data_IF_682207740896
#
_entry.id   IF_682207740896
#
_cell.length_a   1.000
_cell.length_b   1.000
_cell.length_c   1.000
_cell.angle_alpha   90.00
_cell.angle_beta   90.00
_cell.angle_gamma   90.00
#
_symmetry.space_group_name_H-M   'P 1'
#
loop_
_entity.id
_entity.type
_entity.pdbx_description
1 polymer ?
#
# COMPACT_ATOMS: atom_id res chain seq x y z
N UNK A 1 13.61 3.12 -32.38
CA UNK A 1 13.89 3.35 -30.81
C UNK A 1 12.89 2.28 -30.28
N UNK A 2 13.24 0.98 -29.49
CA UNK A 2 12.64 0.21 -29.22
C UNK A 2 11.69 0.32 -28.23
N UNK A 3 10.43 0.26 -28.64
CA UNK A 3 9.52 0.46 -27.54
C UNK A 3 9.60 -1.06 -26.75
N UNK A 4 10.07 -1.62 -25.63
CA UNK A 4 9.92 -2.79 -25.06
C UNK A 4 8.57 -3.54 -24.73
N UNK A 5 7.28 -3.99 -24.96
CA UNK A 5 6.66 -4.19 -24.56
C UNK A 5 6.75 -4.81 -22.82
N UNK A 6 6.15 -4.09 -22.81
CA UNK A 6 5.90 -4.12 -20.79
C UNK A 6 4.62 -4.89 -20.50
N UNK A 7 4.91 -6.06 -21.20
CA UNK A 7 3.78 -7.14 -20.99
C UNK A 7 4.24 -8.24 -19.90
N UNK A 8 3.41 -8.03 -18.34
CA UNK A 8 3.54 -9.06 -17.54
C UNK A 8 4.43 -10.83 -17.89
N UNK A 9 3.16 -11.60 -18.97
CA UNK A 9 3.25 -12.60 -19.31
C UNK A 9 4.69 -12.75 -20.14
N UNK A 10 4.91 -12.06 -20.98
CA UNK A 10 6.13 -11.92 -21.55
C UNK A 10 7.60 -11.67 -20.52
N UNK A 11 7.46 -11.08 -19.59
CA UNK A 11 8.30 -10.88 -18.71
C UNK A 11 8.67 -12.02 -17.94
N UNK A 12 7.40 -12.52 -17.64
CA UNK A 12 7.93 -14.11 -17.14
C UNK A 12 8.46 -15.04 -17.47
N UNK A 13 7.25 -15.03 -18.47
CA UNK A 13 8.06 -15.51 -19.92
C UNK A 13 10.05 -15.71 -19.94
N UNK A 14 10.34 -14.80 -20.13
CA UNK A 14 11.51 -14.05 -20.63
C UNK A 14 12.15 -14.44 -19.12
N UNK A 15 11.62 -14.54 -17.96
CA UNK A 15 12.49 -14.33 -16.56
C UNK A 15 12.82 -16.29 -16.44
N UNK A 16 11.53 -16.73 -16.56
CA UNK A 16 11.83 -18.34 -16.58
C UNK A 16 13.25 -19.10 -17.27
N UNK A 17 12.51 -18.66 -19.05
CA UNK A 17 13.90 -18.90 -19.37
C UNK A 17 15.07 -18.53 -19.58
N UNK A 18 15.70 -17.54 -18.70
CA UNK A 18 16.78 -17.07 -18.34
C UNK A 18 16.84 -18.18 -17.26
N UNK A 19 16.31 -18.01 -16.47
CA UNK A 19 16.58 -19.06 -15.10
C UNK A 19 17.04 -20.58 -15.58
N UNK A 20 16.10 -20.92 -16.69
CA UNK A 20 16.76 -22.40 -17.29
C UNK A 20 17.54 -22.44 -17.67
N UNK A 21 18.36 -21.44 -18.21
CA UNK A 21 19.77 -21.11 -18.94
C UNK A 21 20.79 -20.99 -17.87
N UNK A 22 20.57 -20.25 -17.34
CA UNK A 22 21.50 -20.53 -15.94
C UNK A 22 21.60 -21.53 -14.90
N UNK A 23 20.27 -22.51 -14.86
CA UNK A 23 20.80 -23.52 -14.75
C UNK A 23 21.18 -24.85 -15.33
N UNK A 24 21.07 -24.77 -16.79
CA UNK A 24 21.71 -25.28 -17.99
C UNK A 24 23.41 -25.21 -17.57
N UNK A 25 23.85 -23.68 -17.63
CA UNK A 25 25.19 -23.41 -17.40
C UNK A 25 25.63 -23.76 -16.01
N UNK A 26 24.96 -24.11 -14.91
CA UNK A 26 25.34 -24.52 -13.69
C UNK A 26 25.57 -25.85 -13.59
N UNK A 27 25.04 -26.52 -14.53
CA UNK A 27 24.99 -28.14 -14.38
C UNK A 27 26.01 -28.61 -15.50
N UNK A 28 26.67 -27.73 -16.66
CA UNK A 28 27.97 -28.04 -17.34
C UNK A 28 28.92 -27.50 -17.41
N UNK A 29 28.66 -26.03 -16.72
CA UNK A 29 30.32 -25.73 -16.35
C UNK A 29 30.58 -26.55 -15.62
N UNK A 30 32.52 -26.49 -16.02
CA UNK A 30 33.32 -27.02 -15.44
C UNK A 30 34.28 -26.08 -13.81
N UNK A 31 34.42 -24.85 -14.56
CA UNK A 31 34.72 -23.55 -14.49
C UNK A 31 33.89 -23.21 -12.72
N UNK A 32 35.15 -23.03 -11.64
CA UNK A 32 34.49 -22.99 -10.37
C UNK A 32 34.12 -21.54 -10.13
N UNK A 33 34.61 -20.41 -11.05
CA UNK A 33 34.48 -19.25 -10.81
C UNK A 33 33.08 -18.59 -11.87
N UNK A 34 33.27 -19.10 -12.69
CA UNK A 34 31.83 -19.27 -13.80
C UNK A 34 30.42 -19.90 -12.99
N UNK A 35 30.56 -21.19 -12.17
CA UNK A 35 29.95 -21.69 -11.20
C UNK A 35 29.55 -20.59 -10.14
N UNK A 36 30.29 -20.06 -9.61
CA UNK A 36 29.66 -19.16 -8.62
C UNK A 36 29.17 -17.78 -9.28
N UNK A 37 29.65 -17.32 -10.05
CA UNK A 37 28.78 -16.09 -10.74
C UNK A 37 27.44 -16.44 -11.06
N UNK A 38 27.27 -17.70 -11.78
CA UNK A 38 25.65 -18.29 -12.40
C UNK A 38 24.96 -18.44 -11.06
N UNK A 39 25.71 -18.97 -9.78
CA UNK A 39 24.32 -19.53 -8.36
C UNK A 39 24.28 -18.13 -7.68
N UNK A 40 24.80 -17.15 -7.98
CA UNK A 40 24.89 -15.64 -7.32
C UNK A 40 23.49 -15.04 -8.11
N UNK A 41 24.00 -15.19 -9.64
CA UNK A 41 22.62 -14.33 -10.49
C UNK A 41 21.47 -15.24 -10.92
N UNK A 42 21.56 -16.91 -10.44
CA UNK A 42 20.61 -17.59 -10.39
C UNK A 42 19.43 -16.79 -8.51
N UNK A 43 20.07 -16.93 -7.41
CA UNK A 43 19.53 -16.33 -6.73
C UNK A 43 18.73 -15.08 -6.80
N UNK A 44 19.55 -14.46 -7.64
CA UNK A 44 18.88 -13.00 -7.95
C UNK A 44 17.97 -12.69 -8.68
N UNK A 45 17.87 -13.87 -9.91
CA UNK A 45 17.13 -14.01 -10.65
C UNK A 45 15.80 -14.67 -9.77
N UNK A 46 15.83 -15.61 -8.94
CA UNK A 46 14.57 -16.44 -8.57
C UNK A 46 14.59 -15.52 -7.22
N UNK A 47 14.68 -14.44 -6.41
CA UNK A 47 14.14 -13.61 -5.86
C UNK A 47 13.72 -12.19 -6.18
N UNK A 48 14.14 -12.23 -7.50
CA UNK A 48 12.99 -11.34 -8.64
C UNK A 48 11.68 -12.12 -9.29
N UNK A 49 12.19 -13.28 -9.41
CA UNK A 49 10.43 -14.03 -9.86
C UNK A 49 9.82 -14.61 -8.49
N UNK A 50 10.36 -14.60 -7.52
CA UNK A 50 9.18 -15.02 -6.45
C UNK A 50 8.77 -12.98 -5.72
N UNK A 51 9.49 -12.00 -6.07
CA UNK A 51 8.97 -10.68 -5.92
C UNK A 51 8.14 -10.67 -7.10
N UNK A 52 8.01 -10.99 -8.18
CA UNK A 52 7.08 -10.98 -9.44
C UNK A 52 6.03 -11.77 -9.29
N UNK A 53 6.13 -12.87 -8.58
CA UNK A 53 4.77 -13.61 -7.97
C UNK A 53 4.57 -13.04 -7.21
N UNK A 54 4.63 -12.32 -6.19
CA UNK A 54 4.23 -12.06 -4.91
C UNK A 54 3.22 -10.08 -5.33
N UNK A 55 3.54 -9.83 -6.35
CA UNK A 55 3.28 -8.58 -6.92
C UNK A 55 2.26 -8.79 -8.26
N UNK A 56 2.14 -10.57 -9.01
CA UNK A 56 1.81 -10.17 -10.15
C UNK A 56 0.93 -12.30 -10.05
N UNK A 57 1.21 -12.67 -9.31
CA UNK A 57 0.04 -13.92 -8.45
C UNK A 57 -1.15 -13.90 -8.80
N UNK A 58 -2.00 -12.23 -8.94
CA UNK A 58 -3.61 -12.17 -9.15
C UNK A 58 -4.00 -12.08 -10.72
N UNK A 59 -3.17 -12.62 -11.81
CA UNK A 59 -3.61 -13.09 -12.96
C UNK A 59 -3.94 -14.43 -13.30
N UNK A 60 -4.07 -15.21 -12.51
CA UNK A 60 -4.75 -16.66 -12.89
C UNK A 60 -6.02 -16.85 -11.82
N UNK A 61 -7.55 -16.33 -12.67
CA UNK A 61 -8.47 -16.94 -12.44
C UNK A 61 -9.21 -16.10 -10.80
N UNK A 62 -10.15 -15.43 -11.29
CA UNK A 62 -11.39 -15.14 -10.82
C UNK A 62 -11.85 -16.16 -10.07
N UNK A 63 -11.07 -17.26 -9.13
CA UNK A 63 -11.56 -18.64 -8.98
C UNK A 63 -12.05 -18.27 -6.98
N UNK A 64 -13.46 -18.55 -6.78
CA UNK A 64 -13.65 -18.83 -5.49
C UNK A 64 -13.74 -17.26 -4.48
N UNK A 65 -14.88 -16.91 -4.12
CA UNK A 65 -15.32 -16.01 -3.22
C UNK A 65 -15.55 -17.13 -1.75
N UNK A 66 -14.12 -17.18 -1.06
CA UNK A 66 -14.41 -17.29 0.27
C UNK A 66 -15.09 -16.31 0.78
N UNK A 67 -16.51 -16.67 1.29
CA UNK A 67 -17.17 -15.80 2.31
C UNK A 67 -16.71 -15.70 3.88
N UNK A 68 -15.19 -15.48 3.86
CA UNK A 68 -14.51 -14.68 4.95
C UNK A 68 -14.16 -13.04 4.55
N UNK A 69 -14.43 -12.44 5.96
CA UNK A 69 -14.29 -10.93 5.86
C UNK A 69 -12.89 -10.55 5.76
N UNK A 70 -12.67 -9.37 4.71
CA UNK A 70 -11.81 -9.08 4.11
C UNK A 70 -10.93 -8.78 5.37
N UNK A 71 -10.88 -8.55 6.61
CA UNK A 71 -10.08 -8.00 7.38
C UNK A 71 -10.13 -9.37 8.50
N UNK A 72 -10.67 -10.36 8.48
CA UNK A 72 -10.21 -11.70 9.14
C UNK A 72 -8.74 -11.54 9.67
N UNK A 73 -8.86 -11.52 10.72
CA UNK A 73 -7.10 -11.33 11.11
C UNK A 73 -6.53 -10.11 11.35
N UNK A 74 -7.23 -8.99 11.44
CA UNK A 74 -6.91 -7.87 11.32
C UNK A 74 -7.72 -7.33 12.21
N UNK A 75 -7.98 -7.48 13.59
CA UNK A 75 -8.62 -6.77 15.12
C UNK A 75 -9.42 -5.49 14.93
N UNK A 76 -8.62 -4.39 14.41
CA UNK A 76 -8.79 -2.84 14.83
C UNK A 76 -9.66 -2.81 13.17
N UNK A 77 -8.75 -3.08 11.98
CA UNK A 77 -9.54 -3.09 10.69
C UNK A 77 -10.77 -3.61 10.34
N UNK A 78 -11.09 -4.98 11.00
CA UNK A 78 -12.33 -5.79 11.16
C UNK A 78 -13.36 -5.04 12.40
N UNK A 79 -13.15 -4.35 13.01
CA UNK A 79 -13.85 -3.61 13.78
C UNK A 79 -14.51 -2.07 13.41
N UNK A 80 -13.70 -1.81 13.16
CA UNK A 80 -13.90 -0.26 12.72
C UNK A 80 -13.90 0.07 11.25
N UNK A 81 -13.41 -0.81 10.25
CA UNK A 81 -13.31 -0.32 8.67
C UNK A 81 -14.63 -1.01 8.05
N UNK A 82 -15.24 -0.54 6.92
CA UNK A 82 -17.12 -0.84 6.60
C UNK A 82 -16.28 -1.11 5.23
N UNK A 83 -16.40 -1.81 4.51
CA UNK A 83 -16.44 -2.46 3.01
C UNK A 83 -17.64 -1.94 2.60
N UNK A 84 -17.61 -1.27 1.32
CA UNK A 84 -18.35 -0.70 0.04
C UNK A 84 -17.78 -2.21 -0.57
N UNK A 85 -18.86 -2.89 -0.57
CA UNK A 85 -18.65 -4.46 -2.01
C UNK A 85 -19.01 -4.11 -3.10
N UNK A 86 -19.79 -2.61 -3.99
CA UNK A 86 -20.23 -2.33 -4.67
C UNK A 86 -19.82 -1.68 -5.37
N UNK A 87 -18.59 -0.83 -4.84
CA UNK A 87 -18.15 0.40 -5.25
C UNK A 87 -17.41 0.30 -6.83
N UNK A 88 -15.87 -0.91 -6.17
CA UNK A 88 -15.59 -1.34 -7.67
C UNK A 88 -15.37 -2.24 -8.08
N UNK A 89 -16.75 -3.15 -7.90
CA UNK A 89 -17.88 -4.40 -8.31
C UNK A 89 -15.81 -5.42 -9.19
N UNK A 90 -16.09 -6.36 -8.31
CA UNK A 90 -14.85 -7.44 -8.52
C UNK A 90 -13.45 -7.06 -7.82
N UNK A 91 -13.12 -6.10 -7.64
CA UNK A 91 -11.54 -5.77 -7.44
C UNK A 91 -11.73 -5.92 -5.14
N UNK A 92 -11.83 -6.93 -4.83
CA UNK A 92 -11.92 -6.77 -3.19
C UNK A 92 -10.66 -5.82 -2.55
N UNK A 93 -9.56 -6.04 -3.45
CA UNK A 93 -8.13 -5.70 -3.24
C UNK A 93 -8.28 -3.98 -2.70
N UNK A 94 -8.76 -3.82 -3.50
CA UNK A 94 -9.21 -2.16 -4.12
C UNK A 94 -9.91 -1.73 -3.41
N UNK A 95 -10.90 -2.34 -3.26
CA UNK A 95 -12.52 -2.30 -2.03
C UNK A 95 -11.94 -1.80 -0.65
N UNK A 96 -10.91 -2.94 -0.24
CA UNK A 96 -10.47 -2.77 1.08
C UNK A 96 -9.61 -1.64 1.18
N UNK A 97 -8.54 -1.28 0.02
CA UNK A 97 -7.79 -0.17 0.28
C UNK A 97 -8.46 0.92 0.38
N UNK A 98 -9.48 1.01 -0.19
CA UNK A 98 -10.52 2.52 -0.58
C UNK A 98 -11.11 2.70 1.03
N UNK A 99 -11.52 1.54 1.71
CA UNK A 99 -12.58 1.28 2.64
C UNK A 99 -10.83 2.05 3.68
N UNK A 100 -10.55 1.12 4.14
CA UNK A 100 -8.98 1.91 4.72
C UNK A 100 -9.09 3.04 4.46
N UNK A 101 -8.42 3.72 3.56
CA UNK A 101 -8.04 5.19 3.28
C UNK A 101 -9.34 6.18 3.53
N UNK A 102 -10.45 5.25 3.37
CA UNK A 102 -11.93 6.58 3.87
C UNK A 102 -11.60 6.75 5.24
N UNK A 103 -11.62 5.13 6.03
CA UNK A 103 -11.56 5.70 7.68
C UNK A 103 -10.05 6.56 7.70
N UNK A 104 -9.06 6.66 7.00
CA UNK A 104 -7.95 7.03 8.05
C UNK A 104 -8.30 8.70 7.35
N UNK A 105 -9.30 8.81 6.02
CA UNK A 105 -9.44 10.12 6.04
C UNK A 105 -10.09 10.63 6.93
N UNK A 106 -11.49 10.02 7.77
CA UNK A 106 -12.78 10.52 8.24
C UNK A 106 -12.07 10.99 9.60
N UNK A 107 -11.38 9.81 10.36
CA UNK A 107 -10.76 9.28 11.52
C UNK A 107 -9.65 10.49 11.95
N UNK A 108 -8.22 9.76 10.99
CA UNK A 108 -7.01 10.34 11.40
C UNK A 108 -6.43 11.52 10.96
N UNK A 109 -7.04 12.12 9.33
CA UNK A 109 -6.39 13.78 8.78
C UNK A 109 -6.89 14.24 9.57
N UNK A 110 -7.98 14.11 10.20
CA UNK A 110 -9.17 15.40 11.06
C UNK A 110 -8.15 15.77 12.03
N UNK A 111 -7.97 14.39 12.93
CA UNK A 111 -6.71 14.53 13.93
C UNK A 111 -5.74 15.42 13.93
N UNK A 112 -4.94 14.87 12.66
CA UNK A 112 -3.51 15.44 12.45
C UNK A 112 -3.92 17.14 11.78
N UNK A 113 -4.88 18.01 12.32
CA UNK A 113 -5.12 19.17 12.46
C UNK A 113 -4.18 20.09 13.29
N UNK A 114 -3.35 21.49 12.72
CA UNK A 114 -3.06 21.99 14.62
C UNK A 114 -3.48 22.14 15.11
N UNK A 115 -4.70 22.60 15.27
CA UNK A 115 -5.42 22.78 15.89
C UNK A 115 -5.74 21.44 16.99
N UNK A 116 -5.53 19.81 17.07
CA UNK A 116 -5.81 18.62 17.57
C UNK A 116 -4.89 18.34 18.00
N UNK A 117 -3.36 18.27 17.01
CA UNK A 117 -2.08 17.70 17.29
C UNK A 117 -1.24 18.70 17.12
N UNK A 118 -0.85 19.56 18.15
CA UNK A 118 -0.03 20.06 18.31
C UNK A 118 1.46 19.78 18.65
N UNK A 119 2.30 19.69 17.59
CA UNK A 119 4.04 19.51 18.19
C UNK A 119 4.66 20.49 17.77
N UNK A 120 5.93 20.08 18.44
CA UNK A 120 7.33 20.98 18.09
C UNK A 120 7.27 21.26 16.55
N UNK A 121 8.19 22.21 16.08
CA UNK A 121 8.40 22.49 15.22
C UNK A 121 8.97 21.81 14.06
N UNK A 122 9.64 20.61 14.32
CA UNK A 122 10.19 19.29 13.00
C UNK A 122 9.07 18.52 12.93
N UNK A 123 8.27 18.21 13.71
CA UNK A 123 6.96 16.96 13.64
C UNK A 123 5.96 17.81 13.01
N UNK A 124 5.65 19.14 13.24
CA UNK A 124 4.91 19.50 12.43
C UNK A 124 5.15 20.53 11.46
N UNK A 125 5.98 20.25 10.75
CA UNK A 125 6.02 20.50 9.52
C UNK A 125 5.99 18.92 9.01
N UNK A 126 6.49 18.02 9.33
CA UNK A 126 6.21 16.75 9.01
C UNK A 126 4.88 16.22 9.06
N UNK A 127 4.00 16.61 9.88
CA UNK A 127 2.51 16.16 9.80
C UNK A 127 1.79 16.87 8.66
N UNK A 128 2.29 18.42 8.72
CA UNK A 128 1.34 18.63 7.05
C UNK A 128 2.05 18.50 5.84
N UNK A 129 3.18 17.62 6.17
CA UNK A 129 3.53 16.82 4.70
C UNK A 129 2.62 15.63 4.35
N UNK A 130 1.85 15.37 4.79
CA UNK A 130 0.93 14.39 5.13
C UNK A 130 -0.49 14.22 4.19
N UNK A 131 -0.78 15.52 4.47
CA UNK A 131 -1.76 16.29 3.57
C UNK A 131 -1.47 16.05 1.74
N UNK A 132 -0.05 16.08 1.55
CA UNK A 132 -0.16 15.91 0.42
C UNK A 132 0.43 14.70 -0.16
N UNK A 133 0.88 14.03 0.64
CA UNK A 133 1.05 12.27 0.32
C UNK A 133 -0.52 12.14 0.17
N UNK A 134 -1.17 12.18 1.00
CA UNK A 134 -2.64 11.84 0.60
C UNK A 134 -3.39 12.41 -0.20
N UNK A 135 -3.06 13.67 -0.19
CA UNK A 135 -4.25 14.38 -1.73
C UNK A 135 -3.45 13.70 -2.70
N UNK A 136 -2.24 13.30 -2.93
CA UNK A 136 -1.09 12.16 -3.96
C UNK A 136 -2.10 11.16 -4.93
N UNK A 137 -1.97 10.40 -3.39
CA UNK A 137 -3.09 8.85 -3.22
C UNK A 137 -4.48 8.94 -3.85
N UNK A 138 -5.34 10.57 -2.86
CA UNK A 138 -6.61 10.43 -3.80
C UNK A 138 -6.52 10.72 -5.23
N UNK A 139 -5.86 11.44 -6.06
CA UNK A 139 -5.60 11.61 -7.19
C UNK A 139 -5.43 10.60 -7.91
N UNK A 140 -4.98 9.53 -7.85
CA UNK A 140 -4.68 7.85 -7.98
C UNK A 140 -5.85 7.21 -7.86
N UNK A 141 -6.59 7.43 -6.84
CA UNK A 141 -7.78 6.63 -7.15
C UNK A 141 -8.58 7.34 -8.03
N UNK A 142 -8.38 8.81 -7.98
CA UNK A 142 -9.54 8.92 -9.34
C UNK A 142 -9.01 8.59 -10.67
N UNK A 143 -7.72 8.32 -10.96
CA UNK A 143 -7.28 8.23 -11.86
C UNK A 143 -7.36 6.42 -12.25
N UNK A 144 -7.29 5.89 -11.28
CA UNK A 144 -8.06 4.39 -11.18
C UNK A 144 -9.43 4.54 -11.39
N UNK A 145 -10.63 4.85 -10.65
CA UNK A 145 -11.54 4.87 -11.08
C UNK A 145 -12.10 4.87 -12.31
N UNK A 146 -11.69 6.15 -12.83
CA UNK A 146 -11.71 6.79 -14.47
C UNK A 146 -11.45 5.69 -15.78
N UNK A 147 -10.39 5.00 -15.43
CA UNK A 147 -9.91 4.05 -16.17
C UNK A 147 -11.11 2.90 -16.07
N UNK A 148 -11.43 2.60 -14.48
CA UNK A 148 -12.64 1.71 -14.54
C UNK A 148 -13.70 1.73 -15.45
N UNK A 149 -14.26 3.52 -15.25
CA UNK A 149 -15.42 3.42 -16.03
C UNK A 149 -15.21 4.00 -17.84
N UNK A 150 -14.01 3.32 -17.64
CA UNK A 150 -13.82 3.70 -19.69
C UNK A 150 -13.82 1.98 -19.90
N UNK A 151 -13.44 0.97 -18.90
CA UNK A 151 -13.83 -0.13 -19.68
C UNK A 151 -15.38 -0.90 -19.18
N UNK A 152 -16.15 -0.82 -18.36
CA UNK A 152 -17.34 -0.71 -18.07
C UNK A 152 -18.61 0.25 -19.05
N UNK A 153 -18.12 1.12 -19.53
CA UNK A 153 -19.08 1.68 -20.26
C UNK A 153 -18.59 0.79 -21.73
N UNK A 154 -17.82 0.16 -21.78
CA UNK A 154 -17.40 -0.86 -23.59
C UNK A 154 -16.97 0.41 -24.18
N UNK A 155 -16.63 1.87 -24.61
CA UNK A 155 -16.59 2.77 -24.84
C UNK A 155 -14.71 2.33 -25.49
N UNK A 156 -14.47 1.42 -26.00
CA UNK A 156 -13.03 0.96 -26.91
C UNK A 156 -13.26 0.21 -27.73
N UNK A 157 -12.41 0.21 -28.74
CA UNK A 157 -12.04 -1.14 -29.67
C UNK A 157 -11.51 -2.19 -29.38
N UNK A 158 -11.71 -3.66 -29.96
CA UNK A 158 -11.09 -4.37 -29.50
C UNK A 158 -9.80 -4.43 -29.01
N UNK A 159 -9.36 -3.85 -30.25
CA UNK A 159 -7.34 -3.80 -30.00
C UNK A 159 -7.07 -3.40 -29.26
N UNK A 160 -7.54 -2.37 -28.43
CA UNK A 160 -7.68 -1.54 -27.55
C UNK A 160 -7.60 -1.85 -25.98
N UNK A 161 -8.26 -3.44 -25.87
CA UNK A 161 -9.00 -3.63 -24.64
C UNK A 161 -7.84 -4.46 -24.43
N UNK A 162 -6.56 -4.82 -24.77
CA UNK A 162 -5.49 -5.80 -24.13
C UNK A 162 -4.53 -4.11 -23.44
N UNK A 163 -4.63 -3.56 -24.09
CA UNK A 163 -3.78 -2.12 -23.60
C UNK A 163 -4.11 -1.58 -22.26
N UNK A 164 -5.82 -1.26 -22.61
CA UNK A 164 -6.39 -0.95 -21.28
C UNK A 164 -6.90 -1.78 -19.80
N UNK A 165 -6.76 -3.02 -20.08
CA UNK A 165 -6.33 -3.82 -18.83
C UNK A 165 -4.88 -3.45 -18.74
N UNK A 166 -4.37 -3.95 -19.43
CA UNK A 166 -2.73 -3.49 -18.82
C UNK A 166 -2.34 -2.03 -18.13
N UNK A 167 -2.94 -1.43 -18.52
CA UNK A 167 -2.73 -0.07 -17.97
C UNK A 167 -3.79 -0.07 -16.61
N UNK A 168 -4.80 -0.55 -16.34
CA UNK A 168 -5.67 -1.04 -15.39
C UNK A 168 -4.35 -1.57 -14.04
N UNK A 169 -4.33 -2.69 -14.78
CA UNK A 169 -3.02 -3.69 -13.36
C UNK A 169 -2.22 -2.58 -12.95
N UNK A 170 -1.61 -1.44 -14.07
CA UNK A 170 -0.24 -0.88 -13.52
C UNK A 170 -0.32 -0.14 -12.52
N UNK A 171 -2.19 0.71 -12.83
CA UNK A 171 -2.55 1.96 -11.86
C UNK A 171 -2.84 1.23 -10.66
N UNK A 172 -3.27 -0.33 -10.28
CA UNK A 172 -3.95 -0.80 -9.91
C UNK A 172 -2.37 -0.63 -8.63
N UNK A 173 -1.38 -1.63 -8.97
CA UNK A 173 0.11 -1.55 -8.73
C UNK A 173 0.00 -0.51 -7.65
N UNK A 174 0.34 0.65 -8.81
CA UNK A 174 1.03 1.75 -8.18
C UNK A 174 -0.03 2.38 -7.17
N UNK A 175 -1.11 2.12 -7.00
CA UNK A 175 -1.88 2.56 -6.20
C UNK A 175 -1.68 1.77 -4.90
N UNK A 176 -1.35 0.53 -4.81
CA UNK A 176 -1.27 -0.42 -3.57
C UNK A 176 0.25 -0.38 -2.83
N UNK A 177 1.14 0.42 -4.12
CA UNK A 177 2.43 0.78 -3.59
C UNK A 177 2.68 2.15 -2.90
N UNK A 178 1.93 2.92 -3.30
CA UNK A 178 1.94 4.31 -2.84
C UNK A 178 1.26 4.83 -1.25
N UNK A 179 0.20 4.02 -1.40
CA UNK A 179 -0.39 4.19 -0.17
C UNK A 179 0.19 2.81 1.38
N UNK A 180 0.72 2.10 0.55
CA UNK A 180 1.74 1.07 1.98
C UNK A 180 2.88 1.73 2.06
N UNK A 181 3.60 2.75 1.01
CA UNK A 181 4.66 3.70 1.38
C UNK A 181 4.06 4.88 2.47
N UNK A 182 2.98 5.45 2.08
CA UNK A 182 2.50 6.28 2.79
C UNK A 182 1.93 5.73 4.28
N UNK A 183 1.66 4.57 4.53
CA UNK A 183 1.08 4.40 6.24
C UNK A 183 2.62 3.45 6.78
N UNK A 184 3.59 3.13 5.64
CA UNK A 184 5.00 2.61 6.19
C UNK A 184 5.45 4.58 6.99
N UNK A 185 5.52 5.46 6.14
CA UNK A 185 5.88 6.66 6.61
C UNK A 185 4.87 7.56 8.12
N UNK A 186 4.11 7.09 7.86
CA UNK A 186 2.96 7.36 9.09
C UNK A 186 3.24 6.40 10.57
N UNK A 187 3.45 5.03 10.29
CA UNK A 187 3.89 4.36 10.88
C UNK A 187 5.28 5.00 11.90
N UNK A 188 6.13 5.56 10.79
CA UNK A 188 7.43 5.80 11.53
C UNK A 188 7.36 7.58 12.38
N UNK A 189 6.61 8.11 11.40
CA UNK A 189 6.12 9.28 12.31
C UNK A 189 4.99 8.97 13.89
N UNK A 190 4.20 8.52 13.28
CA UNK A 190 3.69 7.81 15.12
C UNK A 190 4.62 7.43 15.88
N UNK A 191 5.38 6.65 15.38
CA UNK A 191 6.09 5.76 16.28
C UNK A 191 7.21 6.97 17.35
N UNK A 192 7.85 7.72 16.27
CA UNK A 192 9.16 8.74 16.90
C UNK A 192 7.93 9.38 17.84
N UNK A 193 6.90 10.18 17.90
CA UNK A 193 6.15 10.72 18.59
C UNK A 193 5.86 10.08 20.01
N UNK A 194 5.62 9.05 20.00
CA UNK A 194 4.92 8.02 20.65
C UNK A 194 6.50 7.40 21.60
N UNK A 195 7.10 7.29 21.52
CA UNK A 195 8.07 7.20 21.54
C UNK A 195 9.26 8.26 23.05
N UNK A 196 8.54 9.46 22.11
CA UNK A 196 9.18 10.58 23.17
C UNK A 196 8.27 11.00 24.33
N UNK A 197 6.77 10.94 23.43
CA UNK A 197 5.72 10.78 24.46
C UNK A 197 6.07 10.29 26.24
N UNK A 198 6.81 8.76 25.84
CA UNK A 198 7.07 7.64 26.84
C UNK A 198 7.87 8.41 27.63
N UNK A 199 8.83 8.99 27.19
CA UNK A 199 10.01 9.61 27.51
C UNK A 199 10.01 10.88 28.48
N UNK A 200 8.84 11.18 28.79
CA UNK A 200 8.75 12.50 28.48
C UNK A 200 9.04 13.69 28.01
N UNK A 201 9.60 13.53 26.69
CA UNK A 201 9.33 14.52 25.83
C UNK A 201 8.56 15.44 25.32
N UNK A 202 9.27 16.84 24.60
CA UNK A 202 7.97 17.93 24.23
C UNK A 202 7.70 17.55 22.36
N UNK A 203 8.08 16.60 21.87
CA UNK A 203 7.51 16.27 20.65
C UNK A 203 6.05 17.10 20.13
N UNK A 204 4.76 16.37 21.43
CA UNK A 204 3.43 16.78 21.14
C UNK A 204 3.36 17.13 22.57
N UNK A 205 2.66 19.09 21.91
CA UNK A 205 2.74 19.44 22.99
C UNK A 205 1.18 19.51 24.14
N UNK A 206 0.32 18.95 23.64
CA UNK A 206 -1.03 18.56 24.09
C UNK A 206 -1.26 17.02 24.10
N UNK A 207 -0.02 16.51 24.75
CA UNK A 207 -0.68 14.70 25.07
C UNK A 207 -1.39 14.51 25.45
N UNK A 208 -1.85 15.26 26.74
CA UNK A 208 -2.88 14.78 27.70
C UNK A 208 -4.22 15.76 27.18
N UNK A 209 -4.37 16.54 26.14
CA UNK A 209 -5.35 17.25 25.94
C UNK A 209 -6.00 16.39 25.85
N UNK A 210 -7.60 16.35 25.96
CA UNK A 210 -9.02 15.38 25.03
C UNK A 210 -9.38 15.75 23.45
N UNK A 211 -9.51 15.00 22.80
CA UNK A 211 -9.90 15.28 21.33
C UNK A 211 -11.13 15.56 21.05
N UNK A 212 -11.73 16.82 20.42
CA UNK A 212 -13.38 17.22 20.32
C UNK A 212 -13.28 17.35 19.07
N UNK A 213 -14.11 16.70 18.38
CA UNK A 213 -14.81 17.17 17.00
C UNK A 213 -16.22 18.01 17.49
N UNK A 214 -16.56 19.09 16.23
CA UNK A 214 -17.76 19.74 16.24
C UNK A 214 -18.53 19.05 15.67
N UNK A 215 -20.07 19.31 16.14
CA UNK A 215 -21.62 18.94 15.88
C UNK A 215 -21.33 18.64 14.50
N UNK A 216 -21.08 19.59 13.13
CA UNK A 216 -20.75 19.45 11.79
C UNK A 216 -19.85 18.46 11.41
N UNK A 217 -18.57 17.78 11.72
CA UNK A 217 -18.00 16.87 11.92
C UNK A 217 -18.69 15.69 12.18
N UNK A 218 -19.75 15.53 12.99
CA UNK A 218 -20.46 14.33 13.24
C UNK A 218 -19.83 13.58 14.34
N UNK A 219 -20.78 12.02 14.92
CA UNK A 219 -19.82 11.32 15.57
C UNK A 219 -18.49 10.82 14.58
N UNK A 220 -17.31 11.34 15.82
CA UNK A 220 -16.11 10.50 15.54
C UNK A 220 -15.62 9.17 16.08
N UNK A 221 -14.84 8.60 15.95
CA UNK A 221 -14.26 7.20 17.04
C UNK A 221 -13.70 7.71 17.97
N UNK A 222 -12.71 8.39 17.48
CA UNK A 222 -11.54 9.26 18.57
C UNK A 222 -11.91 10.79 19.42
N UNK A 223 -13.44 10.68 19.35
CA UNK A 223 -13.80 11.64 20.53
C UNK A 223 -13.50 11.07 21.74
N UNK A 224 -12.92 12.28 22.54
CA UNK A 224 -12.65 12.40 24.32
C UNK A 224 -11.83 11.64 24.02
N UNK A 225 -11.48 10.80 23.53
CA UNK A 225 -9.68 10.25 23.50
C UNK A 225 -8.86 11.47 23.75
N UNK A 226 -7.55 11.48 24.83
CA UNK A 226 -6.25 12.05 24.60
C UNK A 226 -5.57 12.14 23.31
N UNK A 227 -4.76 13.16 23.32
CA UNK A 227 -3.85 13.24 22.00
C UNK A 227 -3.27 12.31 21.84
N UNK A 228 -2.33 11.61 22.87
CA UNK A 228 -1.28 10.30 23.25
C UNK A 228 -2.46 8.78 22.68
N UNK A 229 -3.59 8.93 23.71
CA UNK A 229 -4.57 7.65 23.11
C UNK A 229 -4.78 7.76 21.84
N UNK A 230 -5.12 8.76 21.13
CA UNK A 230 -5.58 8.81 19.36
C UNK A 230 -4.35 8.21 19.00
N UNK A 231 -3.27 8.81 19.17
CA UNK A 231 -1.52 8.61 18.22
C UNK A 231 -1.80 6.94 18.29
N UNK A 232 -1.53 6.18 19.76
CA UNK A 232 -1.66 5.13 20.01
C UNK A 232 -2.43 4.09 19.02
N UNK A 233 -3.96 4.64 18.98
CA UNK A 233 -4.91 4.14 17.97
C UNK A 233 -4.31 4.13 16.82
N UNK A 234 -3.46 5.47 16.26
CA UNK A 234 -3.13 5.51 15.01
C UNK A 234 -2.58 4.56 14.07
N UNK A 235 -1.00 4.19 14.98
CA UNK A 235 -0.14 3.67 14.96
C UNK A 235 -1.03 1.77 14.97
N UNK A 236 -1.99 1.58 16.08
CA UNK A 236 -2.28 -0.11 15.46
C UNK A 236 -3.04 0.16 14.49
N UNK A 237 -4.13 0.99 13.99
CA UNK A 237 -4.69 1.31 12.74
C UNK A 237 -3.34 1.48 11.36
N UNK A 238 -2.58 1.59 11.60
CA UNK A 238 -1.37 1.51 10.74
C UNK A 238 -0.44 0.49 10.48
N UNK A 239 -0.02 0.00 11.43
CA UNK A 239 0.35 -1.78 12.01
C UNK A 239 -0.89 -2.46 10.86
N UNK A 240 -1.80 -2.60 11.18
CA UNK A 240 -2.85 -3.44 10.65
C UNK A 240 -2.73 -2.97 9.01
N UNK A 241 -3.29 -1.79 8.70
CA UNK A 241 -3.10 -2.06 7.04
C UNK A 241 -2.10 -1.99 6.50
N UNK A 242 -0.96 -2.19 6.89
CA UNK A 242 0.54 -2.18 6.86
C UNK A 242 0.51 -3.60 6.30
N UNK A 243 0.49 -4.56 7.70
CA UNK A 243 0.72 -6.00 7.31
C UNK A 243 -0.71 -6.08 6.40
N UNK A 244 -1.95 -5.50 6.09
CA UNK A 244 -2.94 -6.16 5.37
C UNK A 244 -1.97 -6.05 3.74
N UNK A 245 -1.53 -5.04 3.32
CA UNK A 245 -0.93 -4.52 1.86
C UNK A 245 -0.16 -6.13 1.85
N UNK A 246 0.62 -6.39 3.18
CA UNK A 246 1.78 -7.48 3.07
C UNK A 246 2.83 -7.33 1.84
N UNK A 247 3.13 -6.32 1.79
CA UNK A 247 4.42 -5.87 0.87
C UNK A 247 5.73 -5.97 1.76
N UNK A 248 6.47 -6.49 1.05
CA UNK A 248 8.11 -6.86 1.04
C UNK A 248 8.77 -5.49 1.31
N UNK A 249 9.62 -4.57 2.14
CA UNK A 249 10.11 -3.66 2.39
C UNK A 249 11.90 -4.06 1.73
N UNK A 250 11.56 -3.28 0.33
CA UNK A 250 12.50 -3.29 -0.79
C UNK A 250 13.40 -1.88 -0.04
N UNK A 251 14.49 -2.47 0.48
CA UNK A 251 15.50 -1.84 1.23
C UNK A 251 16.38 -1.61 -0.21
N UNK A 252 16.62 -0.72 -0.98
CA UNK A 252 17.15 -0.65 -1.97
C UNK A 252 18.49 0.12 -0.85
N UNK A 253 19.81 -0.72 -0.86
CA UNK A 253 20.98 -0.63 -0.29
C UNK A 253 21.62 0.38 -1.84
N UNK A 254 21.88 1.50 -1.49
CA UNK A 254 22.76 2.81 -2.45
C UNK A 254 24.23 2.46 -2.08
#
# INVERSE_FOLDING_TARGET
MDETTNNPVEELKQLNRAIHQYEIVLKTTKDPVQKHRVSKELVRLRDYREKFHHVYSVVEEETEQTSENEFEGFPFLYQNVSLDEDRLAHDREVNALLAILHFFEKEFLSLMTERRLKLDFKYSLERDGFYHLFQDIQKRISDFEDELKIINNGNYKEAALTEIKNRRLRKRRILIIETDKFFRRLKKFDQEILEDIEKDGTACLNKDERVHFEMIEGMRYLEGYTVAESMSIMFQFTNEAISYFNLPEIIVQE
#
